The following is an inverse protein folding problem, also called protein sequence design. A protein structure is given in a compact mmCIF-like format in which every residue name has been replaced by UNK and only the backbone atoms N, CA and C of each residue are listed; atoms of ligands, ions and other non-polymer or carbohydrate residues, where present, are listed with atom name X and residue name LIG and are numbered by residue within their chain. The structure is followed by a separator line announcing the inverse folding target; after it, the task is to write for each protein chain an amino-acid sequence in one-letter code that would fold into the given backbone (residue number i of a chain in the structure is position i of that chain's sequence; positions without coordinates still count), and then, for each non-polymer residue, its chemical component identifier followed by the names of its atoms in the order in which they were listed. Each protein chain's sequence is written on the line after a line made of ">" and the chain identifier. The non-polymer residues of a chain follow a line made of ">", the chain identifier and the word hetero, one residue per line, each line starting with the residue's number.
data_IF_541235303526
#
_entry.id   IF_541235303526
#
_cell.length_a   1.000
_cell.length_b   1.000
_cell.length_c   1.000
_cell.angle_alpha   90.00
_cell.angle_beta   90.00
_cell.angle_gamma   90.00
#
_symmetry.space_group_name_H-M   'P 1'
#
loop_
_entity.id
_entity.type
_entity.pdbx_description
1 polymer ?
#
# COMPACT_ATOMS: atom_id res chain seq x y z
N UNK A 1 -52.27 19.60 12.62
CA UNK A 1 -52.47 20.65 12.63
C UNK A 1 -51.31 21.05 12.07
N UNK A 2 -51.40 22.06 10.93
CA UNK A 2 -51.21 23.38 9.87
C UNK A 2 -49.62 23.42 10.40
N UNK A 3 -48.38 23.20 9.07
CA UNK A 3 -48.16 23.60 8.52
C UNK A 3 -47.31 24.94 9.01
N UNK A 4 -46.35 25.93 8.99
CA UNK A 4 -46.27 27.07 8.23
C UNK A 4 -44.47 27.02 8.00
N UNK A 5 -44.45 27.15 6.50
CA UNK A 5 -43.34 27.29 5.88
C UNK A 5 -43.01 29.29 6.20
N UNK A 6 -41.96 29.51 6.14
CA UNK A 6 -41.78 30.95 6.17
C UNK A 6 -40.04 31.23 5.25
N UNK A 7 -40.48 31.83 4.00
CA UNK A 7 -39.51 32.00 2.59
C UNK A 7 -38.51 32.82 3.43
N UNK A 8 -37.52 32.08 2.53
CA UNK A 8 -36.21 33.09 2.89
C UNK A 8 -36.04 33.64 1.30
N UNK A 9 -36.14 35.25 1.37
CA UNK A 9 -36.40 35.98 0.12
C UNK A 9 -34.72 36.34 -0.12
N UNK A 10 -34.37 36.20 -1.58
CA UNK A 10 -33.34 36.57 -2.41
C UNK A 10 -33.07 38.41 -2.26
N UNK A 11 -31.75 38.57 -1.57
CA UNK A 11 -31.48 39.89 -2.08
C UNK A 11 -30.10 39.66 -3.47
N UNK A 12 -30.48 40.34 -4.46
CA UNK A 12 -30.12 40.67 -5.62
C UNK A 12 -28.98 42.12 -5.89
N UNK A 13 -27.51 42.15 -5.60
CA UNK A 13 -26.76 42.69 -5.48
C UNK A 13 -26.31 42.66 -6.98
N UNK A 14 -26.28 43.81 -8.25
CA UNK A 14 -25.69 44.91 -8.76
C UNK A 14 -24.37 44.40 -9.81
N UNK A 15 -24.71 44.10 -11.40
CA UNK A 15 -23.57 43.91 -11.74
C UNK A 15 -22.93 45.61 -12.43
N UNK A 16 -22.28 46.03 -12.55
CA UNK A 16 -22.10 47.61 -13.72
C UNK A 16 -21.35 46.97 -15.08
N UNK A 17 -21.89 48.03 -15.50
CA UNK A 17 -22.33 48.23 -16.98
C UNK A 17 -21.36 48.43 -17.89
N UNK A 18 -21.33 47.94 -19.26
CA UNK A 18 -20.47 48.54 -20.19
C UNK A 18 -19.63 49.95 -20.30
N UNK A 19 -18.84 50.52 -21.12
CA UNK A 19 -18.58 51.53 -21.70
C UNK A 19 -17.96 51.51 -23.03
N UNK A 20 -18.63 51.72 -24.21
CA UNK A 20 -17.89 51.82 -25.24
C UNK A 20 -16.94 52.64 -26.09
N UNK A 21 -15.90 52.63 -27.14
CA UNK A 21 -16.29 53.32 -28.47
C UNK A 21 -15.08 53.01 -29.00
N UNK A 22 -15.18 52.56 -30.29
CA UNK A 22 -15.03 52.96 -31.57
C UNK A 22 -13.51 54.21 -32.07
N UNK A 23 -13.12 53.36 -32.76
CA UNK A 23 -12.97 53.94 -34.30
C UNK A 23 -11.20 53.61 -34.77
N UNK A 24 -11.19 53.14 -35.74
CA UNK A 24 -10.97 53.81 -37.31
C UNK A 24 -10.27 53.34 -38.22
N UNK A 25 -10.83 52.67 -39.22
CA UNK A 25 -10.42 52.52 -40.99
C UNK A 25 -8.84 52.40 -41.21
N UNK A 26 -9.08 51.46 -42.42
CA UNK A 26 -8.44 51.48 -43.15
C UNK A 26 -6.71 52.11 -43.59
N UNK A 27 -5.65 51.45 -44.18
CA UNK A 27 -5.54 51.76 -45.56
C UNK A 27 -5.13 50.55 -46.13
N UNK A 28 -5.12 49.67 -47.16
CA UNK A 28 -4.58 48.94 -47.84
C UNK A 28 -3.47 49.54 -48.83
N UNK A 29 -2.77 48.74 -48.77
CA UNK A 29 -1.15 48.77 -49.90
C UNK A 29 -1.15 47.47 -50.29
N UNK A 30 -0.98 47.22 -51.41
CA UNK A 30 -0.06 45.74 -51.95
C UNK A 30 0.90 45.93 -52.40
N UNK A 31 2.19 44.90 -51.91
CA UNK A 31 3.18 44.24 -52.79
C UNK A 31 2.75 42.93 -52.78
N UNK A 32 3.06 42.55 -54.42
CA UNK A 32 3.11 41.02 -54.25
C UNK A 32 4.74 40.91 -53.94
N UNK A 33 5.10 39.52 -53.54
CA UNK A 33 5.68 38.86 -53.30
C UNK A 33 5.40 37.50 -53.42
N UNK A 34 6.55 36.72 -54.75
CA UNK A 34 6.86 35.81 -54.81
C UNK A 34 7.28 34.90 -54.22
N UNK A 35 6.28 33.89 -54.05
CA UNK A 35 6.52 32.93 -52.74
C UNK A 35 7.06 31.47 -53.97
N UNK A 36 8.54 31.81 -53.32
CA UNK A 36 9.58 30.44 -53.69
C UNK A 36 8.82 29.42 -52.80
N UNK A 37 7.98 28.14 -53.11
CA UNK A 37 7.98 27.46 -52.42
C UNK A 37 9.53 26.35 -52.63
N UNK A 38 10.07 26.22 -51.47
CA UNK A 38 11.62 25.49 -51.55
C UNK A 38 10.79 24.44 -50.75
N UNK A 39 10.46 23.31 -51.23
CA UNK A 39 10.07 21.96 -50.61
C UNK A 39 10.98 21.26 -49.40
N UNK A 40 10.94 21.79 -48.11
CA UNK A 40 11.96 20.74 -47.36
C UNK A 40 10.86 19.65 -47.53
N UNK A 41 11.75 18.14 -47.52
CA UNK A 41 11.54 17.36 -47.20
C UNK A 41 11.19 16.82 -45.61
N UNK A 42 9.94 17.11 -44.84
CA UNK A 42 9.60 16.66 -43.52
C UNK A 42 10.52 15.23 -43.10
N UNK A 43 11.57 15.24 -43.17
CA UNK A 43 12.44 14.38 -42.44
C UNK A 43 11.48 13.96 -41.07
N UNK A 44 10.55 13.27 -41.22
CA UNK A 44 9.70 12.72 -39.59
C UNK A 44 10.99 11.83 -39.10
N UNK A 45 11.60 12.87 -37.81
CA UNK A 45 12.39 12.51 -36.96
C UNK A 45 11.62 10.99 -36.22
N UNK A 46 11.30 9.72 -36.52
CA UNK A 46 11.05 8.56 -35.78
C UNK A 46 12.28 8.18 -34.82
N UNK A 47 12.52 8.81 -34.28
CA UNK A 47 13.56 9.06 -33.29
C UNK A 47 12.53 7.49 -32.26
N UNK A 48 12.05 6.40 -32.55
CA UNK A 48 11.53 5.38 -31.97
C UNK A 48 13.20 5.29 -30.98
N UNK A 49 12.72 5.46 -29.78
CA UNK A 49 13.79 5.26 -28.67
C UNK A 49 14.27 3.98 -28.92
N UNK A 50 15.02 3.32 -29.42
CA UNK A 50 15.56 2.06 -29.20
C UNK A 50 15.92 1.90 -27.93
N UNK A 51 15.08 1.59 -26.84
CA UNK A 51 15.72 0.64 -25.77
C UNK A 51 16.24 -0.78 -26.29
N UNK A 52 17.79 -0.17 -26.19
CA UNK A 52 18.49 -1.25 -25.69
C UNK A 52 18.29 -2.67 -25.02
N UNK A 53 16.87 -2.84 -25.12
CA UNK A 53 16.39 -4.17 -24.45
C UNK A 53 17.24 -5.35 -24.45
N UNK A 54 18.01 -5.78 -23.34
CA UNK A 54 18.18 -7.15 -23.25
C UNK A 54 16.92 -7.65 -23.30
N UNK A 55 16.27 -9.04 -24.18
CA UNK A 55 15.14 -9.65 -24.41
C UNK A 55 14.83 -10.02 -22.83
N UNK A 56 13.51 -9.65 -22.73
CA UNK A 56 13.12 -9.95 -20.89
C UNK A 56 12.69 -11.66 -21.15
N UNK A 57 12.40 -12.41 -20.23
CA UNK A 57 12.38 -13.55 -19.71
C UNK A 57 10.71 -13.93 -20.04
N UNK A 58 10.08 -12.99 -19.17
CA UNK A 58 8.76 -13.19 -19.21
C UNK A 58 7.98 -12.42 -20.65
N UNK A 59 6.57 -13.04 -20.14
CA UNK A 59 5.91 -12.75 -21.39
C UNK A 59 5.12 -11.11 -20.88
N UNK A 60 5.32 -10.16 -21.26
CA UNK A 60 4.79 -9.05 -20.77
C UNK A 60 3.06 -8.90 -20.88
N UNK A 61 3.08 -9.20 -22.52
CA UNK A 61 1.47 -9.31 -22.91
C UNK A 61 0.71 -10.34 -21.92
N UNK A 62 1.02 -11.49 -21.75
CA UNK A 62 0.54 -12.48 -20.86
C UNK A 62 0.21 -12.23 -19.79
N UNK A 63 1.24 -10.90 -19.12
CA UNK A 63 0.89 -10.56 -18.03
C UNK A 63 0.39 -9.56 -17.42
N UNK A 64 0.48 -8.74 -18.69
CA UNK A 64 -0.63 -7.57 -18.73
C UNK A 64 -2.48 -8.07 -19.15
N UNK A 65 -2.88 -8.98 -20.08
CA UNK A 65 -4.06 -9.40 -20.10
C UNK A 65 -4.47 -10.15 -18.70
N UNK A 66 -3.71 -11.13 -17.81
CA UNK A 66 -3.80 -11.35 -17.12
C UNK A 66 -4.37 -10.68 -16.23
N UNK A 67 -3.56 -9.52 -15.94
CA UNK A 67 -4.01 -8.36 -14.94
C UNK A 67 -5.39 -7.84 -15.43
N UNK A 68 -5.69 -7.46 -16.38
CA UNK A 68 -6.59 -6.73 -16.96
C UNK A 68 -7.46 -7.52 -16.84
N UNK A 69 -7.85 -9.24 -17.11
CA UNK A 69 -9.01 -10.10 -17.07
C UNK A 69 -8.88 -10.09 -14.98
N UNK A 70 -8.37 -9.73 -14.69
CA UNK A 70 -8.47 -9.82 -12.85
C UNK A 70 -9.12 -8.96 -12.41
N UNK A 71 -8.70 -7.53 -13.17
CA UNK A 71 -9.07 -6.47 -13.07
C UNK A 71 -10.88 -6.07 -13.31
N UNK A 72 -11.47 -7.58 -13.97
CA UNK A 72 -12.87 -7.46 -14.31
C UNK A 72 -13.47 -7.65 -12.67
N UNK A 73 -13.07 -8.56 -12.21
CA UNK A 73 -13.88 -9.27 -11.05
C UNK A 73 -13.91 -7.96 -9.49
N UNK A 74 -14.88 -7.56 -9.56
CA UNK A 74 -15.30 -6.57 -8.78
C UNK A 74 -14.94 -4.85 -8.94
N UNK A 75 -14.88 -4.95 -10.50
CA UNK A 75 -14.75 -3.64 -11.17
C UNK A 75 -15.79 -2.73 -10.74
N UNK A 76 -15.56 -1.31 -10.28
CA UNK A 76 -16.49 -0.47 -9.93
C UNK A 76 -17.13 0.55 -11.38
N UNK A 77 -18.50 0.93 -11.38
CA UNK A 77 -18.75 1.66 -12.44
C UNK A 77 -17.34 2.97 -12.53
N UNK A 78 -17.07 3.34 -11.42
CA UNK A 78 -15.75 4.59 -11.62
C UNK A 78 -14.56 4.28 -11.68
N UNK A 79 -14.40 2.89 -12.19
CA UNK A 79 -13.40 2.46 -12.23
C UNK A 79 -12.70 1.76 -11.15
N UNK A 80 -11.19 1.45 -10.86
CA UNK A 80 -10.91 0.82 -10.29
C UNK A 80 -11.44 -0.99 -9.44
N UNK A 81 -11.65 -1.56 -8.15
CA UNK A 81 -12.44 -2.64 -8.24
C UNK A 81 -12.16 -2.51 -6.37
N UNK A 82 -13.64 -3.42 -6.14
CA UNK A 82 -13.82 -3.90 -5.37
C UNK A 82 -14.09 -5.63 -4.21
N UNK A 83 -12.89 -5.77 -4.14
CA UNK A 83 -12.75 -7.20 -3.81
C UNK A 83 -12.13 -7.63 -2.71
N UNK A 84 -13.18 -7.53 -1.95
CA UNK A 84 -12.61 -8.24 0.00
C UNK A 84 -12.29 -9.19 -0.06
N UNK A 85 -11.65 -9.49 0.57
CA UNK A 85 -10.93 -10.42 1.70
C UNK A 85 -12.10 -11.57 1.68
N UNK A 86 -12.62 -12.59 1.48
CA UNK A 86 -13.27 -13.77 1.32
C UNK A 86 -14.76 -13.11 1.27
N UNK A 87 -14.55 -12.33 0.63
CA UNK A 87 -16.30 -11.67 -0.28
C UNK A 87 -16.31 -12.69 -1.81
N UNK A 88 -17.62 -12.99 -2.17
CA UNK A 88 -18.17 -13.44 -3.55
C UNK A 88 -16.62 -13.26 -4.47
N UNK A 89 -17.17 -11.80 -5.01
CA UNK A 89 -16.33 -11.35 -5.81
C UNK A 89 -14.91 -11.93 -5.87
N UNK A 90 -14.39 -11.76 -4.54
CA UNK A 90 -12.77 -12.70 -4.35
C UNK A 90 -12.80 -13.97 -4.85
N UNK A 91 -13.76 -14.72 -4.40
CA UNK A 91 -13.77 -15.99 -4.39
C UNK A 91 -14.03 -16.31 -6.08
N UNK A 92 -14.93 -15.73 -6.98
CA UNK A 92 -14.59 -15.91 -8.57
C UNK A 92 -13.48 -15.53 -8.85
N UNK A 93 -12.70 -14.27 -8.60
CA UNK A 93 -10.91 -13.90 -8.55
C UNK A 93 -10.71 -15.19 -8.57
N UNK A 94 -10.54 -16.07 -7.12
CA UNK A 94 -9.41 -17.30 -6.60
C UNK A 94 -9.40 -18.08 -7.52
N UNK A 95 -10.81 -18.39 -8.33
CA UNK A 95 -10.91 -19.60 -9.36
C UNK A 95 -10.47 -18.68 -10.37
N UNK A 96 -10.03 -17.89 -10.60
CA UNK A 96 -9.63 -17.73 -12.08
C UNK A 96 -8.12 -17.52 -11.98
N UNK A 97 -7.24 -17.34 -10.76
CA UNK A 97 -5.73 -17.28 -10.57
C UNK A 97 -5.73 -18.42 -10.48
N UNK A 98 -6.19 -19.40 -9.53
CA UNK A 98 -6.18 -20.71 -9.55
C UNK A 98 -6.01 -21.74 -10.38
N UNK A 99 -7.01 -21.40 -11.71
CA UNK A 99 -6.83 -21.33 -13.31
C UNK A 99 -5.57 -21.40 -13.85
N UNK A 100 -5.52 -19.56 -13.40
CA UNK A 100 -3.28 -19.50 -14.11
C UNK A 100 -2.68 -20.39 -13.68
N UNK A 101 -2.71 -20.79 -12.21
CA UNK A 101 -1.90 -21.98 -11.17
C UNK A 101 -1.79 -22.77 -12.23
N UNK A 102 -2.65 -23.74 -12.36
CA UNK A 102 -2.98 -25.19 -12.95
C UNK A 102 -2.06 -24.88 -14.20
N UNK A 103 -2.82 -24.11 -15.27
CA UNK A 103 -2.10 -23.85 -16.85
C UNK A 103 -0.47 -23.73 -16.77
N UNK A 104 -0.04 -22.73 -14.95
CA UNK A 104 1.14 -22.91 -15.31
C UNK A 104 2.00 -24.04 -14.56
N UNK A 105 1.29 -25.62 -14.71
CA UNK A 105 1.59 -26.68 -14.53
C UNK A 105 2.01 -27.02 -12.80
N UNK A 106 1.12 -25.92 -11.91
CA UNK A 106 1.29 -25.74 -10.70
C UNK A 106 1.06 -26.81 -9.73
N UNK A 107 1.30 -27.40 -8.57
CA UNK A 107 0.21 -28.49 -7.80
C UNK A 107 -0.90 -27.41 -6.82
N UNK A 108 -1.72 -27.09 -7.05
CA UNK A 108 -2.67 -26.37 -6.58
C UNK A 108 -2.92 -26.44 -5.22
N UNK A 109 -3.25 -26.27 -4.42
CA UNK A 109 -3.51 -25.92 -2.76
C UNK A 109 -4.01 -25.29 -2.24
N UNK A 110 -5.27 -25.17 -1.40
CA UNK A 110 -5.59 -24.25 -0.37
C UNK A 110 -5.75 -24.26 1.28
N UNK A 111 -5.13 -23.61 2.00
CA UNK A 111 -4.94 -23.80 3.04
C UNK A 111 -5.84 -23.35 4.13
N UNK A 112 -5.98 -24.07 5.40
CA UNK A 112 -7.12 -23.86 6.59
C UNK A 112 -7.86 -22.34 6.53
N UNK A 113 -6.95 -21.10 6.24
CA UNK A 113 -6.99 -20.17 6.68
C UNK A 113 -7.54 -19.59 4.91
N UNK A 114 -7.28 -20.09 4.19
CA UNK A 114 -7.37 -19.56 2.60
C UNK A 114 -6.58 -19.04 2.00
N UNK A 115 -5.18 -19.50 2.08
CA UNK A 115 -3.80 -19.27 1.16
C UNK A 115 -3.94 -20.15 0.34
N UNK A 116 -3.93 -19.75 -1.20
CA UNK A 116 -3.45 -20.61 -2.04
C UNK A 116 -2.07 -20.28 -2.17
N UNK A 117 -1.66 -21.89 -2.57
CA UNK A 117 -0.22 -22.22 -2.91
C UNK A 117 -0.30 -22.91 -4.04
N UNK A 118 0.45 -22.67 -4.94
CA UNK A 118 1.19 -23.21 -5.98
C UNK A 118 2.47 -23.58 -6.10
N UNK A 119 2.48 -25.09 -6.09
CA UNK A 119 3.74 -25.83 -5.93
C UNK A 119 4.03 -26.11 -7.52
N UNK A 120 5.99 -25.70 -7.41
CA UNK A 120 6.54 -26.69 -8.57
C UNK A 120 7.37 -27.49 -7.79
N UNK A 121 8.07 -28.58 -8.18
CA UNK A 121 8.53 -29.79 -7.73
C UNK A 121 10.66 -28.66 -8.22
N UNK A 122 11.20 -29.11 -7.00
CA UNK A 122 12.55 -28.77 -6.83
C UNK A 122 13.15 -30.24 -7.35
N UNK A 123 14.54 -30.41 -7.72
CA UNK A 123 15.25 -31.37 -8.36
C UNK A 123 16.36 -31.86 -6.81
N UNK A 124 16.52 -31.16 -6.09
CA UNK A 124 16.75 -31.52 -4.62
C UNK A 124 15.50 -31.32 -3.59
N UNK A 125 16.18 -32.09 -2.04
CA UNK A 125 15.47 -31.88 -0.71
C UNK A 125 15.61 -30.33 -0.12
N UNK A 126 15.33 -29.80 -1.07
CA UNK A 126 15.77 -28.22 -0.17
C UNK A 126 14.73 -27.64 0.37
N UNK A 127 14.55 -26.14 1.25
CA UNK A 127 13.13 -25.61 1.59
C UNK A 127 12.71 -24.68 0.57
N UNK A 128 11.76 -24.76 0.36
CA UNK A 128 11.24 -24.08 -0.40
C UNK A 128 11.26 -22.02 -0.62
N UNK A 129 11.80 -21.66 -1.82
CA UNK A 129 11.57 -20.41 -2.31
C UNK A 129 9.77 -20.19 -2.40
N UNK A 130 9.64 -18.86 -1.96
CA UNK A 130 8.31 -18.70 -1.61
C UNK A 130 8.22 -17.01 -2.27
N UNK A 131 7.42 -17.19 -2.95
CA UNK A 131 7.08 -16.06 -3.76
C UNK A 131 5.45 -15.76 -3.82
N UNK A 132 5.00 -14.20 -4.18
CA UNK A 132 3.58 -13.77 -4.53
C UNK A 132 3.22 -13.19 -3.48
N UNK A 133 1.49 -12.75 -3.54
CA UNK A 133 1.28 -11.32 -3.05
C UNK A 133 -0.02 -11.54 -2.67
N UNK A 134 -1.20 -10.59 -2.65
CA UNK A 134 -2.64 -10.98 -2.12
C UNK A 134 -3.29 -10.66 -3.69
N UNK A 135 -4.62 -10.71 -3.81
CA UNK A 135 -5.43 -10.11 -4.76
C UNK A 135 -6.75 -9.48 -4.27
N UNK A 136 -7.02 -9.70 -2.77
CA UNK A 136 -7.77 -8.76 -2.13
C UNK A 136 -7.24 -7.56 -2.20
N UNK A 137 -8.52 -6.56 -1.90
CA UNK A 137 -8.28 -4.99 -2.06
C UNK A 137 -9.34 -4.66 -1.09
N UNK A 138 -8.97 -2.96 -0.77
CA UNK A 138 -10.21 -1.92 -0.19
C UNK A 138 -11.10 -1.72 -1.43
N UNK A 139 -12.06 -0.93 -0.37
CA UNK A 139 -13.29 -0.88 -1.46
C UNK A 139 -12.80 0.50 -2.16
N UNK A 140 -13.08 0.35 -3.35
CA UNK A 140 -12.91 1.16 -4.40
C UNK A 140 -11.39 1.49 -4.46
N UNK A 141 -10.69 0.54 -4.31
CA UNK A 141 -8.92 0.39 -4.79
C UNK A 141 -8.51 0.46 -5.85
N UNK A 142 -7.46 0.22 -6.13
CA UNK A 142 -6.43 -0.03 -7.15
C UNK A 142 -6.84 -1.17 -8.15
N UNK A 143 -6.18 -1.37 -9.17
CA UNK A 143 -6.19 -3.02 -10.26
C UNK A 143 -4.52 -3.47 -9.68
N UNK A 144 -3.63 -2.47 -9.33
CA UNK A 144 -2.11 -3.14 -9.32
C UNK A 144 -1.61 -3.58 -7.76
N UNK A 145 -2.59 -2.90 -6.34
CA UNK A 145 -2.15 -3.25 -5.82
C UNK A 145 -2.16 -5.00 -5.59
N UNK A 146 -0.78 -5.73 -4.95
CA UNK A 146 -0.93 -6.94 -4.77
C UNK A 146 -1.10 -7.70 -5.93
N UNK A 147 -1.95 -7.52 -6.82
CA UNK A 147 -2.13 -8.40 -8.04
C UNK A 147 -1.15 -8.37 -8.77
N UNK A 148 -0.14 -7.41 -9.23
CA UNK A 148 1.08 -7.46 -9.47
C UNK A 148 2.00 -8.20 -8.96
N UNK A 149 2.22 -8.48 -8.06
CA UNK A 149 3.01 -9.86 -7.11
C UNK A 149 2.46 -11.11 -7.58
N UNK A 150 1.24 -11.03 -7.36
CA UNK A 150 0.37 -12.36 -7.75
C UNK A 150 0.45 -12.95 -9.12
N UNK A 151 0.31 -11.98 -10.21
CA UNK A 151 0.09 -12.38 -11.16
C UNK A 151 1.77 -12.44 -11.76
N UNK A 152 2.45 -11.43 -11.30
CA UNK A 152 4.07 -11.57 -11.69
C UNK A 152 4.43 -12.98 -11.02
N UNK A 153 4.71 -13.91 -10.07
CA UNK A 153 4.77 -14.62 -9.55
C UNK A 153 4.33 -15.56 -10.47
N UNK A 154 3.19 -16.12 -10.95
CA UNK A 154 2.62 -16.63 -11.83
C UNK A 154 3.43 -16.86 -12.75
N UNK A 155 3.83 -15.50 -13.94
CA UNK A 155 3.97 -15.54 -14.62
C UNK A 155 5.48 -15.62 -14.89
N UNK A 156 6.42 -15.98 -13.60
CA UNK A 156 7.55 -16.19 -13.49
C UNK A 156 7.42 -17.52 -13.91
N UNK A 157 6.76 -18.48 -13.26
CA UNK A 157 6.48 -19.69 -13.50
C UNK A 157 6.14 -20.00 -15.13
N UNK A 158 5.61 -19.49 -15.90
CA UNK A 158 5.15 -19.66 -17.17
C UNK A 158 6.56 -19.46 -17.84
N UNK A 159 7.43 -18.17 -17.24
CA UNK A 159 8.83 -18.16 -18.17
C UNK A 159 9.97 -19.22 -18.00
N UNK A 160 9.83 -19.77 -16.58
CA UNK A 160 10.82 -20.79 -16.00
C UNK A 160 10.14 -22.17 -17.53
N UNK A 161 9.03 -22.25 -17.40
CA UNK A 161 8.46 -23.24 -18.61
C UNK A 161 8.96 -23.11 -19.96
N UNK A 162 8.49 -22.34 -20.37
CA UNK A 162 8.91 -21.29 -21.22
C UNK A 162 10.52 -21.66 -22.03
N UNK A 163 11.20 -21.40 -20.65
CA UNK A 163 13.14 -21.72 -21.23
C UNK A 163 13.48 -23.05 -20.51
N UNK A 164 12.58 -24.12 -20.41
CA UNK A 164 12.74 -25.21 -20.01
C UNK A 164 13.78 -25.06 -18.70
N UNK A 165 13.60 -24.50 -17.57
CA UNK A 165 14.76 -24.21 -16.76
C UNK A 165 14.06 -24.81 -15.44
N UNK A 166 14.85 -25.58 -14.87
CA UNK A 166 14.86 -27.17 -13.69
C UNK A 166 15.39 -25.69 -12.75
N UNK A 167 14.83 -26.29 -11.24
CA UNK A 167 15.32 -25.48 -10.03
C UNK A 167 16.12 -26.24 -9.12
N UNK A 168 16.57 -26.45 -8.55
CA UNK A 168 17.22 -26.92 -6.79
C UNK A 168 16.35 -27.11 -6.16
N UNK A 169 15.88 -25.89 -5.52
CA UNK A 169 14.88 -25.62 -4.18
C UNK A 169 12.99 -26.17 -5.49
N UNK A 170 12.28 -26.27 -4.45
CA UNK A 170 10.57 -26.34 -4.82
C UNK A 170 10.75 -24.70 -5.05
N UNK A 171 9.95 -23.96 -5.31
CA UNK A 171 9.20 -23.28 -6.02
C UNK A 171 7.57 -23.35 -5.32
N UNK A 172 7.48 -22.32 -4.23
CA UNK A 172 5.85 -22.18 -4.27
C UNK A 172 5.81 -20.70 -4.57
N UNK A 173 4.33 -20.66 -5.69
CA UNK A 173 3.62 -19.17 -5.49
C UNK A 173 2.76 -19.24 -4.78
N UNK A 174 2.54 -18.00 -3.44
CA UNK A 174 1.67 -17.89 -2.55
C UNK A 174 0.41 -16.88 -3.31
N UNK A 175 -0.93 -16.67 -2.80
CA UNK A 175 -1.79 -15.69 -3.33
C UNK A 175 -2.58 -15.61 -1.63
N UNK A 176 -2.20 -14.90 -0.78
CA UNK A 176 -2.37 -14.55 0.42
C UNK A 176 -4.19 -14.34 0.46
N UNK A 177 -4.38 -13.93 1.70
CA UNK A 177 -5.78 -14.15 1.95
C UNK A 177 -6.01 -12.99 2.45
N UNK A 178 -6.99 -12.01 2.16
CA UNK A 178 -7.43 -11.05 3.26
C UNK A 178 -6.41 -10.15 4.06
N UNK A 179 -5.35 -9.68 2.78
CA UNK A 179 -4.13 -8.55 3.28
C UNK A 179 -4.42 -7.31 3.76
N UNK A 180 -5.72 -6.64 2.94
CA UNK A 180 -5.92 -5.06 3.04
C UNK A 180 -6.72 -4.92 4.13
N UNK A 181 -7.51 -6.32 4.71
CA UNK A 181 -8.15 -6.28 6.18
C UNK A 181 -9.43 -5.27 6.59
N UNK A 182 -10.29 -4.66 5.55
CA UNK A 182 -11.32 -4.17 5.82
C UNK A 182 -12.35 -4.91 6.51
N UNK A 183 -12.85 -6.14 5.64
CA UNK A 183 -13.46 -7.07 5.96
C UNK A 183 -13.29 -7.46 7.43
N UNK A 184 -12.39 -7.60 8.16
CA UNK A 184 -12.76 -7.91 9.78
C UNK A 184 -11.79 -7.15 10.59
N UNK A 185 -11.27 -6.15 10.04
CA UNK A 185 -9.95 -4.87 10.72
C UNK A 185 -9.11 -5.55 11.05
N UNK A 186 -8.50 -6.85 10.09
CA UNK A 186 -7.30 -7.58 10.33
C UNK A 186 -6.45 -7.35 9.07
N UNK A 187 -5.36 -6.94 8.88
CA UNK A 187 -4.73 -6.50 7.48
C UNK A 187 -3.92 -8.24 7.65
N UNK A 188 -2.77 -8.28 6.75
CA UNK A 188 -2.18 -9.42 6.82
C UNK A 188 -2.69 -10.96 6.92
N UNK A 189 -3.92 -11.11 7.56
CA UNK A 189 -4.91 -12.25 8.48
C UNK A 189 -4.26 -13.68 7.52
N UNK A 190 -4.01 -13.91 6.23
CA UNK A 190 -3.70 -14.99 5.97
C UNK A 190 -2.36 -15.32 5.90
N UNK A 191 -1.47 -14.52 6.24
CA UNK A 191 0.43 -14.62 6.31
C UNK A 191 0.94 -14.56 7.95
N UNK A 192 -0.63 -13.49 8.51
CA UNK A 192 -0.04 -13.70 9.85
C UNK A 192 -0.26 -15.21 10.21
N UNK A 193 -1.77 -15.65 10.01
CA UNK A 193 -1.79 -17.27 10.66
C UNK A 193 -0.76 -18.26 9.86
N UNK A 194 -0.71 -18.02 8.86
CA UNK A 194 0.58 -18.56 8.90
C UNK A 194 2.12 -18.82 9.23
N UNK A 195 2.62 -17.32 9.63
CA UNK A 195 4.14 -17.40 10.91
C UNK A 195 3.26 -16.93 11.95
N UNK A 196 2.36 -17.97 12.27
CA UNK A 196 1.69 -17.81 13.66
C UNK A 196 1.74 -16.68 14.87
N UNK A 197 1.25 -15.32 14.48
CA UNK A 197 1.43 -14.39 14.54
C UNK A 197 0.12 -14.12 15.10
N UNK A 198 -1.15 -14.53 14.33
CA UNK A 198 -2.62 -14.60 14.62
C UNK A 198 -3.11 -16.68 14.80
N UNK A 199 -4.06 -16.32 15.62
CA UNK A 199 -4.25 -17.68 16.17
C UNK A 199 -5.80 -18.02 15.96
N UNK A 200 -6.81 -18.69 16.98
CA UNK A 200 -7.86 -18.95 16.72
C UNK A 200 -8.49 -18.11 16.71
N UNK A 201 -8.17 -16.81 18.15
CA UNK A 201 -8.65 -15.69 18.73
C UNK A 201 -9.38 -14.41 17.61
N UNK A 202 -8.89 -14.82 16.29
CA UNK A 202 -9.66 -14.23 15.21
C UNK A 202 -10.90 -14.73 14.74
N UNK A 203 -11.22 -16.19 14.78
CA UNK A 203 -12.29 -16.47 14.35
C UNK A 203 -13.49 -16.27 14.48
N UNK A 204 -13.46 -15.34 15.79
CA UNK A 204 -14.56 -14.94 16.35
C UNK A 204 -15.05 -13.19 16.15
N UNK A 205 -14.26 -12.27 15.13
CA UNK A 205 -13.82 -11.58 14.24
C UNK A 205 -14.94 -11.32 13.61
N UNK A 206 -16.13 -10.55 13.51
CA UNK A 206 -17.17 -10.16 12.42
C UNK A 206 -16.92 -9.15 11.64
N UNK A 207 -17.51 -9.01 10.51
CA UNK A 207 -17.92 -8.45 9.66
C UNK A 207 -18.84 -7.40 10.00
N UNK A 208 -19.39 -6.15 8.81
CA UNK A 208 -20.21 -5.57 8.85
C UNK A 208 -21.71 -5.91 9.25
N UNK A 209 -21.53 -7.14 8.18
CA UNK A 209 -23.29 -7.91 8.80
C UNK A 209 -23.28 -8.77 9.64
N UNK A 210 -22.16 -8.99 10.46
CA UNK A 210 -22.36 -9.43 12.07
C UNK A 210 -21.91 -11.02 11.77
N UNK A 211 -21.07 -11.57 10.79
CA UNK A 211 -20.82 -12.88 10.27
C UNK A 211 -19.57 -13.04 10.90
N UNK A 212 -18.92 -14.08 11.16
CA UNK A 212 -17.84 -14.21 12.15
C UNK A 212 -17.01 -15.16 10.74
N UNK A 213 -15.42 -14.86 10.94
CA UNK A 213 -14.33 -15.18 10.13
C UNK A 213 -14.61 -16.93 10.16
N UNK A 214 -14.68 -17.32 11.31
CA UNK A 214 -15.51 -18.91 11.02
C UNK A 214 -16.49 -18.75 10.72
N UNK A 215 -17.39 -18.18 10.26
CA UNK A 215 -18.86 -18.51 9.54
C UNK A 215 -18.07 -18.52 7.87
N UNK A 216 -17.66 -17.21 7.34
CA UNK A 216 -16.60 -17.47 6.21
C UNK A 216 -15.93 -18.42 5.68
N UNK A 217 -15.24 -19.18 6.58
CA UNK A 217 -14.01 -20.22 6.16
C UNK A 217 -15.20 -21.23 6.17
N UNK A 218 -16.01 -21.26 6.90
CA UNK A 218 -17.27 -22.42 6.59
C UNK A 218 -17.77 -22.02 5.27
N UNK A 219 -18.38 -21.06 4.91
CA UNK A 219 -18.57 -21.02 3.63
C UNK A 219 -17.84 -21.30 2.48
N UNK A 220 -16.69 -21.32 2.62
CA UNK A 220 -15.59 -21.15 1.83
C UNK A 220 -14.90 -22.85 1.63
N UNK A 221 -15.80 -23.65 2.18
CA UNK A 221 -15.61 -25.29 2.40
C UNK A 221 -14.33 -25.79 3.28
N UNK A 222 -13.70 -24.74 4.27
CA UNK A 222 -12.83 -24.52 5.42
C UNK A 222 -13.42 -25.16 6.72
N UNK A 223 -12.55 -25.54 7.57
CA UNK A 223 -13.20 -26.29 8.84
C UNK A 223 -12.42 -24.97 9.70
N UNK A 224 -12.75 -24.07 10.26
CA UNK A 224 -12.30 -23.02 11.72
C UNK A 224 -11.56 -24.16 12.39
N UNK A 225 -11.91 -24.98 12.89
CA UNK A 225 -10.46 -25.95 14.02
C UNK A 225 -9.94 -26.52 13.33
N UNK A 226 -9.40 -26.37 11.88
CA UNK A 226 -8.30 -26.79 11.62
C UNK A 226 -7.20 -24.78 11.26
N UNK A 227 -7.63 -23.93 11.56
CA UNK A 227 -7.09 -22.84 11.37
C UNK A 227 -5.15 -23.02 11.54
N UNK A 228 -5.15 -23.54 13.02
CA UNK A 228 -3.54 -23.76 13.14
C UNK A 228 -2.85 -24.19 12.03
N UNK A 229 -3.44 -25.46 11.28
CA UNK A 229 -3.21 -26.43 10.73
C UNK A 229 -2.27 -25.50 8.89
N UNK A 230 -2.59 -24.03 8.81
CA UNK A 230 -2.08 -23.26 8.01
C UNK A 230 -0.84 -22.89 8.40
N UNK A 231 -0.31 -23.13 9.39
CA UNK A 231 0.96 -22.47 10.08
C UNK A 231 2.29 -23.11 9.12
N UNK A 232 3.15 -22.39 8.62
CA UNK A 232 4.07 -22.80 8.32
C UNK A 232 5.55 -22.82 8.92
N UNK A 233 5.83 -24.81 8.62
CA UNK A 233 6.87 -24.78 9.87
C UNK A 233 8.44 -23.97 9.97
N UNK A 234 8.91 -23.81 11.04
CA UNK A 234 10.28 -23.14 10.66
C UNK A 234 11.37 -23.84 9.95
N UNK A 235 11.91 -23.65 9.30
CA UNK A 235 12.99 -24.22 8.27
C UNK A 235 12.33 -24.81 7.22
N UNK A 236 11.03 -24.74 6.80
CA UNK A 236 10.23 -25.07 5.45
C UNK A 236 10.73 -24.14 4.17
N UNK A 237 11.12 -22.63 4.47
CA UNK A 237 11.07 -21.98 3.51
C UNK A 237 12.64 -21.62 3.29
N UNK A 238 13.39 -21.54 2.19
CA UNK A 238 14.68 -20.81 2.51
C UNK A 238 14.92 -19.65 2.28
N UNK A 239 13.39 -18.87 1.28
CA UNK A 239 13.11 -17.15 1.17
C UNK A 239 11.75 -16.79 0.80
N UNK A 240 11.52 -15.86 1.00
CA UNK A 240 10.54 -15.00 0.64
C UNK A 240 10.66 -14.21 0.14
N UNK A 241 10.22 -13.52 -1.10
CA UNK A 241 10.02 -12.75 -2.23
C UNK A 241 9.18 -12.25 -2.24
N UNK A 242 8.66 -10.62 -2.37
CA UNK A 242 7.10 -10.19 -2.61
C UNK A 242 7.50 -9.12 -3.90
N UNK A 243 6.92 -9.17 -4.62
CA UNK A 243 6.97 -7.64 -6.16
C UNK A 243 5.09 -7.22 -5.60
N UNK A 244 5.50 -5.87 -5.74
CA UNK A 244 4.44 -4.54 -5.29
C UNK A 244 4.50 -3.52 -5.75
N UNK A 245 3.96 -2.77 -6.11
CA UNK A 245 3.78 -1.26 -6.20
C UNK A 245 4.42 -0.71 -5.09
N UNK A 246 4.64 0.48 -5.47
CA UNK A 246 5.78 1.36 -4.40
C UNK A 246 4.18 2.16 -3.25
N UNK A 247 3.34 1.62 -3.84
CA UNK A 247 1.96 2.91 -3.16
C UNK A 247 2.75 4.39 -2.54
N UNK A 248 4.42 5.04 -3.20
CA UNK A 248 4.22 5.99 -3.13
C UNK A 248 5.36 6.85 -4.58
N UNK A 249 5.46 7.80 -4.24
CA UNK A 249 5.68 8.48 -5.39
C UNK A 249 7.12 8.93 -5.68
N UNK A 250 7.77 8.19 -4.58
CA UNK A 250 9.64 8.45 -5.25
C UNK A 250 10.17 7.69 -6.30
N UNK A 251 10.02 6.76 -6.52
CA UNK A 251 10.50 5.44 -7.61
C UNK A 251 9.77 6.77 -9.15
N UNK A 252 8.51 6.89 -9.32
CA UNK A 252 8.05 7.80 -10.33
C UNK A 252 8.47 9.28 -10.25
N UNK A 253 8.72 9.87 -9.47
CA UNK A 253 9.06 11.24 -9.35
C UNK A 253 10.80 11.20 -9.85
N UNK A 254 11.85 10.21 -9.04
CA UNK A 254 13.18 10.48 -9.51
C UNK A 254 13.17 9.22 -10.45
N UNK A 255 12.38 8.90 -11.54
CA UNK A 255 12.29 7.97 -12.68
C UNK A 255 13.03 6.37 -12.31
N UNK A 256 13.19 6.09 -11.23
CA UNK A 256 13.89 5.18 -10.85
C UNK A 256 13.27 3.72 -10.92
N UNK A 257 13.56 2.69 -11.77
CA UNK A 257 12.81 1.40 -12.58
C UNK A 257 12.14 0.61 -11.22
N UNK A 258 13.22 0.58 -9.92
CA UNK A 258 13.07 -0.35 -9.15
C UNK A 258 13.24 -0.14 -7.78
N UNK A 259 12.87 -0.33 -6.43
CA UNK A 259 12.65 -0.05 -5.58
C UNK A 259 13.04 -1.81 -5.13
N UNK A 260 14.25 -1.56 -4.25
CA UNK A 260 15.10 -2.40 -3.30
C UNK A 260 14.51 -2.43 -1.99
N UNK A 261 13.26 -3.04 -1.78
CA UNK A 261 12.85 -2.62 -0.12
C UNK A 261 14.03 -3.03 0.89
N UNK A 262 14.09 -1.96 1.52
CA UNK A 262 14.93 -2.10 3.02
C UNK A 262 14.52 -2.80 4.33
N UNK A 263 13.21 -2.49 4.07
CA UNK A 263 12.32 -3.55 5.33
C UNK A 263 11.06 -2.31 4.83
N UNK A 264 9.88 -3.46 6.05
CA UNK A 264 8.54 -2.65 6.16
C UNK A 264 8.89 -2.13 7.76
N UNK A 265 8.62 -0.86 7.79
CA UNK A 265 8.62 0.01 8.86
C UNK A 265 7.24 -0.54 10.28
N UNK A 266 8.28 -0.52 11.26
CA UNK A 266 7.46 -0.81 12.19
C UNK A 266 6.37 0.28 12.93
N UNK A 267 5.03 -0.43 12.90
CA UNK A 267 4.43 0.76 13.80
C UNK A 267 4.32 1.07 15.28
N UNK A 268 4.02 2.26 15.74
CA UNK A 268 3.54 2.17 17.41
C UNK A 268 2.65 3.21 17.15
N UNK A 269 1.19 3.10 17.82
CA UNK A 269 0.17 3.93 18.35
C UNK A 269 -0.37 4.14 19.36
N UNK A 270 -0.34 5.23 20.08
CA UNK A 270 -0.73 6.04 21.10
C UNK A 270 -2.00 6.47 21.13
N UNK A 271 -2.88 6.09 21.82
CA UNK A 271 -4.33 6.67 22.15
C UNK A 271 -4.08 7.75 23.14
N UNK A 272 -4.40 9.35 23.57
CA UNK A 272 -3.79 10.06 24.08
C UNK A 272 -5.36 10.77 24.48
N UNK A 273 -5.22 11.24 25.43
CA UNK A 273 -6.58 11.87 25.79
C UNK A 273 -5.77 13.44 26.49
N UNK A 274 -6.45 14.57 26.32
CA UNK A 274 -5.89 15.91 27.10
C UNK A 274 -7.05 16.38 27.79
N UNK A 275 -6.87 16.58 29.34
CA UNK A 275 -8.08 16.82 30.12
C UNK A 275 -8.01 18.54 30.62
N UNK A 276 -8.94 19.05 30.49
CA UNK A 276 -9.14 20.30 30.94
C UNK A 276 -9.99 20.81 31.54
N UNK A 277 -10.54 21.67 31.64
CA UNK A 277 -11.95 22.06 32.44
C UNK A 277 -12.61 22.77 31.15
N UNK A 278 -14.68 21.82 31.14
CA UNK A 278 -15.39 22.79 30.10
C UNK A 278 -16.21 23.47 30.56
N UNK A 279 -16.38 25.01 30.57
CA UNK A 279 -16.70 26.01 30.86
C UNK A 279 -17.84 27.12 29.52
N UNK A 280 -18.26 28.02 30.51
CA UNK A 280 -18.77 28.87 29.06
C UNK A 280 -17.97 29.72 28.94
N UNK A 281 -17.70 29.77 27.16
CA UNK A 281 -16.39 30.30 26.00
C UNK A 281 -16.80 32.13 26.39
N UNK A 282 -17.65 32.88 26.89
CA UNK A 282 -18.13 33.95 26.93
C UNK A 282 -17.79 34.72 27.97
N UNK A 283 -17.90 33.68 29.35
CA UNK A 283 -17.84 34.73 30.51
C UNK A 283 -16.52 33.76 31.20
N UNK A 284 -15.63 33.20 30.57
CA UNK A 284 -14.70 32.65 30.95
C UNK A 284 -13.38 33.41 31.06
N UNK A 285 -12.57 34.35 31.40
CA UNK A 285 -11.31 34.92 31.19
C UNK A 285 -10.39 34.07 30.24
N UNK A 286 -9.52 34.51 29.64
CA UNK A 286 -8.30 33.70 28.95
C UNK A 286 -7.80 33.25 29.99
N UNK A 287 -7.19 33.78 31.05
CA UNK A 287 -5.80 33.62 32.14
C UNK A 287 -6.55 32.57 32.76
N UNK A 288 -7.98 32.09 32.95
CA UNK A 288 -8.58 31.19 33.59
C UNK A 288 -9.26 30.06 32.86
N UNK A 289 -8.50 29.86 31.81
CA UNK A 289 -9.25 28.40 30.95
C UNK A 289 -8.36 27.56 31.07
N UNK A 290 -8.63 26.17 31.07
CA UNK A 290 -7.80 25.07 30.98
C UNK A 290 -8.36 24.33 29.89
N UNK A 291 -8.61 24.90 28.59
CA UNK A 291 -8.74 24.42 26.95
C UNK A 291 -7.72 23.20 26.69
N UNK A 292 -8.62 22.02 26.58
CA UNK A 292 -8.18 20.70 26.23
C UNK A 292 -7.77 20.76 24.75
N UNK A 293 -8.78 21.59 24.26
CA UNK A 293 -8.64 21.84 22.37
C UNK A 293 -7.44 22.35 22.08
N UNK A 294 -7.05 23.47 23.06
CA UNK A 294 -5.78 24.38 22.95
C UNK A 294 -4.76 23.56 22.84
N UNK A 295 -4.42 23.03 23.83
CA UNK A 295 -3.85 22.12 24.59
C UNK A 295 -3.44 20.81 23.37
N UNK A 296 -4.19 20.35 22.47
CA UNK A 296 -4.65 18.84 22.01
C UNK A 296 -3.98 19.52 20.78
N UNK A 297 -4.27 20.98 19.81
CA UNK A 297 -4.18 21.76 18.97
C UNK A 297 -2.22 21.77 19.34
N UNK A 298 -1.77 22.20 19.98
CA UNK A 298 -0.46 22.33 20.05
C UNK A 298 0.22 21.21 19.74
N UNK A 299 -0.23 20.12 20.82
CA UNK A 299 0.20 18.58 20.97
C UNK A 299 0.48 18.21 19.52
N UNK A 300 -0.59 18.44 18.50
CA UNK A 300 -0.73 18.09 17.32
C UNK A 300 0.21 18.46 16.19
N UNK A 301 0.50 19.62 16.85
CA UNK A 301 1.90 20.57 16.15
C UNK A 301 3.33 20.36 16.58
N UNK A 302 3.37 19.64 17.97
CA UNK A 302 4.28 19.15 18.26
C UNK A 302 4.80 17.86 17.91
N UNK A 303 3.88 16.49 17.55
CA UNK A 303 4.01 15.70 16.76
C UNK A 303 4.65 16.36 15.50
N UNK A 304 4.14 16.88 14.85
CA UNK A 304 4.60 17.07 13.35
C UNK A 304 6.38 17.62 13.64
N UNK A 305 6.29 18.98 14.40
CA UNK A 305 7.81 19.28 14.38
C UNK A 305 8.77 18.34 15.28
N UNK A 306 8.16 17.52 15.85
CA UNK A 306 9.06 16.15 16.07
C UNK A 306 9.82 15.14 15.07
N UNK A 307 8.83 14.72 14.64
CA UNK A 307 9.10 14.11 13.57
C UNK A 307 9.78 14.73 12.11
N UNK A 308 9.43 16.27 11.97
CA UNK A 308 9.93 16.42 10.83
C UNK A 308 11.83 17.02 11.25
N UNK A 309 11.66 17.48 12.61
CA UNK A 309 13.08 17.27 12.72
C UNK A 309 14.24 16.37 12.83
N UNK A 310 13.71 15.27 13.43
CA UNK A 310 14.42 14.03 12.64
C UNK A 310 14.64 13.24 11.54
N UNK A 311 16.10 13.30 11.37
CA UNK A 311 16.85 12.99 10.43
C UNK A 311 16.75 11.61 9.93
N UNK A 312 15.92 11.61 8.54
CA UNK A 312 15.33 10.19 8.15
C UNK A 312 14.19 10.41 7.11
N UNK A 313 13.52 9.42 7.20
CA UNK A 313 11.67 8.49 6.34
C UNK A 313 11.04 8.63 7.41
N UNK A 314 10.99 9.52 8.41
CA UNK A 314 9.98 8.63 9.52
C UNK A 314 8.39 9.10 9.71
N UNK A 315 7.89 8.68 9.55
CA UNK A 315 6.52 9.63 9.40
C UNK A 315 5.68 9.66 11.05
N UNK A 316 5.23 10.73 11.25
CA UNK A 316 4.34 11.18 12.22
C UNK A 316 2.75 11.44 12.02
N UNK A 317 1.77 11.12 12.45
CA UNK A 317 0.39 11.56 12.33
C UNK A 317 -0.79 11.48 13.46
N UNK A 318 -1.21 12.25 13.39
CA UNK A 318 -2.61 12.75 14.46
C UNK A 318 -4.04 12.62 13.42
N UNK A 319 -4.64 11.38 13.38
CA UNK A 319 -5.22 11.33 12.70
C UNK A 319 -6.76 11.82 12.26
N UNK A 320 -7.02 11.91 13.69
CA UNK A 320 -8.51 12.89 14.06
C UNK A 320 -8.05 13.43 15.66
N UNK A 321 -9.13 14.30 15.97
CA UNK A 321 -9.65 14.89 17.30
C UNK A 321 -10.98 15.04 17.41
N UNK A 322 -11.49 13.68 18.90
CA UNK A 322 -12.99 13.45 19.37
C UNK A 322 -12.81 14.86 20.72
N UNK A 323 -13.66 15.93 20.29
CA UNK A 323 -13.70 16.87 21.35
C UNK A 323 -14.58 16.64 22.08
N UNK A 324 -14.61 16.70 23.63
CA UNK A 324 -16.12 17.14 24.43
C UNK A 324 -15.70 18.20 24.53
N UNK A 325 -16.96 19.18 25.15
CA UNK A 325 -18.82 18.17 24.57
C UNK A 325 -18.84 18.97 23.04
N UNK A 326 -17.75 19.39 22.21
CA UNK A 326 -17.84 20.22 21.33
C UNK A 326 -18.84 20.76 20.18
N UNK A 327 -19.55 21.91 21.77
CA UNK A 327 -19.95 22.80 21.28
C UNK A 327 -19.17 24.28 21.25
N UNK A 328 -19.97 25.32 20.26
CA UNK A 328 -19.27 26.33 20.23
C UNK A 328 -19.30 27.45 20.98
N UNK A 329 -20.24 27.17 21.98
CA UNK A 329 -20.18 28.25 23.41
C UNK A 329 -19.49 27.52 24.51
N UNK A 330 -18.46 26.57 24.60
CA UNK A 330 -18.28 25.99 25.83
C UNK A 330 -16.63 25.53 25.60
N UNK A 331 -15.83 25.77 26.41
CA UNK A 331 -14.41 25.51 26.70
C UNK A 331 -14.64 23.61 26.10
N UNK A 332 -13.69 23.08 25.21
CA UNK A 332 -13.63 21.65 25.67
C UNK A 332 -13.19 21.22 27.08
N UNK A 333 -13.64 20.10 27.45
CA UNK A 333 -13.04 20.04 28.61
C UNK A 333 -12.20 18.19 28.69
N UNK A 334 -12.49 17.66 27.32
CA UNK A 334 -11.52 16.32 26.97
C UNK A 334 -11.39 16.44 25.62
N UNK A 335 -10.51 16.11 24.96
CA UNK A 335 -10.06 15.80 23.59
C UNK A 335 -9.45 14.35 23.71
N UNK A 336 -9.61 13.60 22.80
CA UNK A 336 -9.14 12.18 22.62
C UNK A 336 -8.63 12.36 21.01
N UNK A 337 -7.36 11.86 20.75
CA UNK A 337 -6.64 11.91 19.49
C UNK A 337 -5.24 10.61 19.76
N UNK A 338 -5.18 10.49 18.51
CA UNK A 338 -4.22 9.35 18.49
C UNK A 338 -2.79 10.12 17.93
N UNK A 339 -1.64 9.24 18.52
CA UNK A 339 -0.61 9.68 18.14
C UNK A 339 -0.06 8.04 17.21
N UNK A 340 0.65 8.22 16.02
CA UNK A 340 1.08 6.89 15.32
C UNK A 340 2.56 7.38 14.97
N UNK A 341 3.63 6.90 14.89
CA UNK A 341 4.67 7.15 14.78
C UNK A 341 4.82 6.10 13.30
N UNK A 342 5.78 5.87 12.62
CA UNK A 342 6.39 4.50 11.75
C UNK A 342 7.97 5.04 11.76
N UNK A 343 8.73 4.13 11.03
CA UNK A 343 10.04 3.62 10.88
C UNK A 343 11.04 2.44 11.04
N UNK A 344 11.65 2.19 10.42
CA UNK A 344 12.65 0.90 10.04
C UNK A 344 13.29 0.68 11.23
N UNK A 345 13.18 1.71 12.31
CA UNK A 345 14.27 1.61 13.23
C UNK A 345 13.33 1.84 14.70
N UNK A 346 12.83 0.84 15.69
CA UNK A 346 12.30 0.93 16.69
C UNK A 346 13.03 1.85 17.60
N UNK A 347 14.39 2.13 17.33
CA UNK A 347 14.85 3.18 18.95
C UNK A 347 14.26 4.57 18.14
N UNK A 348 14.06 4.52 16.80
CA UNK A 348 13.98 5.86 16.24
C UNK A 348 12.74 6.19 16.79
N UNK A 349 11.51 5.61 16.79
CA UNK A 349 10.03 5.84 17.13
C UNK A 349 10.18 6.18 18.74
N UNK A 350 10.59 5.48 19.48
CA UNK A 350 11.22 5.10 20.83
C UNK A 350 11.78 6.67 21.47
N UNK A 351 12.91 7.17 20.18
CA UNK A 351 13.26 8.49 20.32
C UNK A 351 12.60 9.80 20.44
N UNK A 352 11.84 9.51 19.31
CA UNK A 352 10.42 10.23 18.61
C UNK A 352 9.31 11.09 20.07
N UNK A 353 9.04 9.64 20.14
CA UNK A 353 7.82 9.41 21.48
C UNK A 353 8.49 9.91 22.72
N UNK A 354 9.65 9.99 22.92
CA UNK A 354 10.29 10.82 24.35
C UNK A 354 10.20 12.40 24.18
N UNK A 355 10.51 12.67 23.05
CA UNK A 355 10.47 13.95 22.43
C UNK A 355 9.52 14.34 22.35
N UNK A 356 8.08 14.10 22.07
CA UNK A 356 6.56 13.88 21.98
C UNK A 356 6.28 14.19 23.59
N UNK A 357 6.84 13.43 24.34
CA UNK A 357 6.25 13.31 25.58
C UNK A 357 6.60 14.63 26.54
N UNK A 358 7.62 15.12 26.01
CA UNK A 358 8.54 16.63 26.78
C UNK A 358 7.71 17.76 26.11
N UNK A 359 7.08 17.69 25.05
CA UNK A 359 6.69 18.40 24.38
C UNK A 359 5.47 18.79 25.24
N UNK A 360 4.31 17.37 25.03
CA UNK A 360 3.12 17.58 25.57
C UNK A 360 3.45 18.10 27.18
N UNK A 361 3.90 17.63 28.03
CA UNK A 361 4.42 18.05 29.53
C UNK A 361 4.70 19.50 29.48
N UNK A 362 5.32 19.99 28.17
CA UNK A 362 5.33 21.61 28.21
C UNK A 362 4.49 22.36 28.02
N UNK A 363 3.00 21.33 27.50
CA UNK A 363 2.32 22.04 26.94
C UNK A 363 0.84 21.90 27.99
N UNK A 364 0.87 21.07 28.93
CA UNK A 364 0.13 20.63 30.20
C UNK A 364 0.23 21.58 31.26
N UNK A 365 1.78 22.37 31.07
CA UNK A 365 2.15 23.34 32.10
C UNK A 365 1.31 24.64 31.83
N UNK A 366 1.33 24.79 30.45
CA UNK A 366 1.03 26.35 29.60
C UNK A 366 -0.46 26.36 30.06
N UNK A 367 -0.72 25.75 29.59
CA UNK A 367 -2.52 25.37 29.38
C UNK A 367 -3.38 24.77 30.77
N UNK A 368 -2.54 24.45 31.37
CA UNK A 368 -3.07 23.91 33.08
C UNK A 368 -4.35 22.81 32.63
N UNK A 369 -3.64 21.90 31.65
CA UNK A 369 -4.74 20.61 31.23
C UNK A 369 -3.60 19.21 31.87
N UNK A 370 -4.14 18.57 31.69
CA UNK A 370 -3.16 16.85 31.40
C UNK A 370 -3.34 16.36 30.38
N UNK A 371 -2.45 15.21 29.68
CA UNK A 371 -2.47 14.69 28.93
C UNK A 371 -1.99 12.66 29.11
N UNK A 372 -2.81 12.50 28.69
CA UNK A 372 -2.31 11.35 29.70
C UNK A 372 -2.14 10.13 27.85
N UNK A 373 -1.58 9.41 27.82
CA UNK A 373 -1.37 8.59 26.43
C UNK A 373 -1.28 6.76 26.96
N UNK A 374 -1.89 6.16 26.20
CA UNK A 374 -1.30 4.93 26.27
C UNK A 374 -1.11 4.17 24.77
N UNK A 375 -0.46 2.66 24.22
CA UNK A 375 -0.32 2.73 23.67
C UNK A 375 -1.54 1.46 23.30
N UNK A 376 -1.91 1.78 22.15
CA UNK A 376 -3.06 0.49 21.73
C UNK A 376 -2.17 -0.24 20.44
N UNK A 377 -1.17 -0.02 19.80
CA UNK A 377 -0.72 -0.91 18.92
C UNK A 377 1.27 -0.77 19.14
N UNK A 378 1.47 -1.61 18.55
CA UNK A 378 3.33 -2.01 18.82
C UNK A 378 3.55 -3.05 17.53
N UNK A 379 3.83 -2.62 16.60
CA UNK A 379 4.57 -3.48 15.69
C UNK A 379 5.99 -3.46 15.44
N UNK A 380 6.50 -4.57 15.62
CA UNK A 380 8.44 -4.01 15.20
C UNK A 380 8.29 -3.73 13.88
N UNK A 381 9.53 -3.62 13.52
CA UNK A 381 9.67 -3.46 11.98
C UNK A 381 10.12 -4.79 10.99
N UNK A 382 9.65 -5.23 10.33
CA UNK A 382 10.23 -6.12 9.06
C UNK A 382 11.50 -6.10 8.26
N UNK A 383 12.63 -6.21 8.61
CA UNK A 383 13.71 -5.78 8.09
C UNK A 383 14.54 -6.45 6.45
N UNK A 384 14.56 -6.43 5.41
CA UNK A 384 14.55 -7.39 4.58
C UNK A 384 16.17 -7.31 4.65
N UNK A 385 16.82 -9.31 4.56
CA UNK A 385 17.95 -10.12 4.61
C UNK A 385 18.77 -9.31 3.47
N UNK A 386 20.03 -8.87 4.03
CA UNK A 386 21.04 -8.01 2.93
C UNK A 386 21.14 -8.70 1.97
N UNK A 387 21.31 -10.15 2.30
CA UNK A 387 21.60 -10.97 0.98
C UNK A 387 20.55 -11.56 -0.09
N UNK A 388 19.34 -11.26 0.59
CA UNK A 388 17.83 -10.72 -0.79
C UNK A 388 18.34 -9.95 -1.14
N UNK A 389 18.16 -8.79 -0.82
CA UNK A 389 18.40 -7.30 -1.36
C UNK A 389 19.32 -7.25 -2.19
N UNK A 390 20.88 -8.27 -1.86
CA UNK A 390 21.79 -7.59 -2.97
C UNK A 390 21.30 -8.70 -4.56
N UNK A 391 20.29 -9.20 -3.83
CA UNK A 391 19.96 -10.55 -4.80
C UNK A 391 19.25 -9.23 -6.01
N UNK A 392 18.01 -9.40 -5.45
CA UNK A 392 17.41 -8.22 -5.72
C UNK A 392 17.73 -7.14 -6.61
N UNK A 393 19.05 -6.28 -5.98
CA UNK A 393 19.99 -5.38 -6.93
C UNK A 393 20.60 -5.77 -8.09
N UNK A 394 21.38 -6.94 -8.02
CA UNK A 394 22.04 -7.45 -8.68
C UNK A 394 21.20 -7.83 -9.96
N UNK A 395 19.98 -9.04 -9.71
CA UNK A 395 18.84 -8.99 -10.85
C UNK A 395 18.31 -7.86 -11.31
N UNK A 396 18.11 -6.10 -10.93
CA UNK A 396 17.15 -5.37 -11.65
C UNK A 396 18.95 -5.07 -12.34
N UNK A 397 19.98 -4.42 -12.03
CA UNK A 397 20.91 -4.33 -12.94
C UNK A 397 21.48 -5.11 -13.73
N UNK A 398 20.97 -6.00 -13.66
CA UNK A 398 21.75 -7.79 -14.95
C UNK A 398 20.49 -7.34 -16.06
N UNK A 399 19.22 -6.56 -15.18
CA UNK A 399 18.38 -6.72 -16.62
C UNK A 399 18.51 -4.48 -17.19
N UNK A 400 19.52 -4.48 -16.95
CA UNK A 400 19.88 -2.87 -17.04
C UNK A 400 19.01 -2.31 -16.68
N UNK A 401 18.41 -2.35 -14.94
CA UNK A 401 17.38 -1.39 -14.92
C UNK A 401 18.07 -0.42 -13.80
N UNK A 402 17.39 0.33 -13.31
CA UNK A 402 18.28 1.80 -12.64
C UNK A 402 17.45 1.45 -10.82
N UNK A 403 17.86 1.14 -9.72
CA UNK A 403 17.65 0.78 -8.71
C UNK A 403 17.70 2.14 -7.90
N UNK A 404 17.00 2.38 -6.52
CA UNK A 404 16.80 2.93 -5.37
C UNK A 404 16.71 1.98 -4.11
N UNK A 405 17.04 2.41 -3.36
CA UNK A 405 16.78 1.46 -1.81
C UNK A 405 15.78 2.28 -1.14
N UNK A 406 14.65 2.02 -0.68
CA UNK A 406 13.84 2.56 0.13
C UNK A 406 12.91 1.63 1.03
N UNK A 407 12.06 2.10 2.60
CA UNK A 407 11.30 1.53 3.25
C UNK A 407 10.04 1.46 2.28
N UNK A 408 9.32 0.63 2.91
CA UNK A 408 7.91 0.09 2.89
C UNK A 408 7.35 0.65 3.81
N UNK A 409 6.52 2.12 3.35
CA UNK A 409 5.54 2.38 4.70
C UNK A 409 3.85 1.80 5.13
N UNK A 410 3.62 0.57 3.96
CA UNK A 410 2.70 0.20 4.58
C UNK A 410 2.73 -1.48 4.45
N UNK A 411 1.83 -1.80 5.03
CA UNK A 411 2.22 -3.49 5.53
C UNK A 411 2.19 -4.29 4.39
N UNK A 412 2.70 -6.07 4.32
CA UNK A 412 3.03 -6.59 3.63
C UNK A 412 2.75 -7.84 4.27
N UNK A 413 2.27 -8.87 3.43
CA UNK A 413 2.34 -10.12 3.43
C UNK A 413 3.92 -11.01 4.17
N UNK A 414 4.95 -10.57 3.01
CA UNK A 414 6.16 -10.65 3.50
C UNK A 414 6.69 -10.65 4.61
N UNK A 415 6.20 -9.04 5.45
CA UNK A 415 6.60 -8.85 6.52
C UNK A 415 5.93 -10.14 8.02
N UNK A 416 5.04 -10.73 7.64
CA UNK A 416 5.01 -11.12 8.62
C UNK A 416 5.72 -13.09 8.49
N UNK A 417 5.74 -13.02 7.28
CA UNK A 417 6.86 -14.17 6.93
C UNK A 417 7.95 -14.12 6.95
N UNK A 418 8.52 -12.96 7.23
CA UNK A 418 9.87 -12.91 7.80
C UNK A 418 10.67 -12.70 8.54
N UNK A 419 8.90 -13.40 9.90
CA UNK A 419 9.61 -14.12 11.43
C UNK A 419 10.28 -15.40 10.92
N UNK A 420 10.00 -16.43 9.73
CA UNK A 420 10.11 -18.21 9.52
C UNK A 420 11.18 -18.07 8.64
N UNK A 421 11.65 -17.01 8.12
CA UNK A 421 12.71 -17.03 6.65
C UNK A 421 13.72 -15.44 6.32
N UNK A 422 13.83 -15.73 5.88
CA UNK A 422 14.82 -14.33 5.17
C UNK A 422 13.78 -13.75 3.83
N UNK A 423 13.52 -12.32 3.91
CA UNK A 423 12.34 -11.63 3.28
C UNK A 423 13.53 -10.51 2.50
N UNK A 424 12.55 -10.71 1.25
CA UNK A 424 13.12 -9.49 0.44
C UNK A 424 11.63 -8.70 -0.39
N UNK A 425 12.01 -7.71 -0.65
CA UNK A 425 10.57 -7.08 -1.70
C UNK A 425 11.30 -6.25 -3.00
N UNK A 426 10.57 -5.85 -3.97
CA UNK A 426 10.58 -5.53 -5.07
C UNK A 426 9.90 -4.87 -5.34
N UNK A 427 10.34 -3.41 -5.49
CA UNK A 427 9.00 -2.21 -5.75
C UNK A 427 9.25 -1.74 -7.17
N UNK A 428 7.76 -1.74 -7.74
CA UNK A 428 7.91 -1.00 -9.13
C UNK A 428 6.97 0.78 -9.03
N UNK A 429 6.98 1.55 -9.76
CA UNK A 429 6.72 2.83 -9.71
C UNK A 429 5.56 2.60 -9.59
N UNK A 430 4.94 3.68 -8.80
CA UNK A 430 3.34 4.20 -8.50
C UNK A 430 2.85 5.09 -8.43
N UNK A 431 2.04 5.64 -10.76
CA UNK A 431 1.69 6.91 -11.15
C UNK A 431 1.92 8.18 -9.52
N UNK A 432 2.20 9.19 -9.38
CA UNK A 432 2.11 9.75 -8.66
C UNK A 432 2.13 9.86 -7.37
N UNK A 433 1.91 8.56 -7.03
CA UNK A 433 1.94 7.71 -5.58
C UNK A 433 0.70 7.82 -5.46
N UNK A 434 -0.53 7.62 -5.98
CA UNK A 434 -1.74 7.15 -5.82
C UNK A 434 -1.82 5.23 -5.60
N UNK A 435 -2.34 5.37 -4.60
CA UNK A 435 -2.50 3.57 -4.26
C UNK A 435 -4.56 4.14 -3.68
N UNK A 436 -4.73 2.58 -2.91
CA UNK A 436 -5.86 2.58 -2.53
C UNK A 436 -6.69 3.34 -3.18
N UNK A 437 -7.41 3.55 -4.24
CA UNK A 437 -8.00 4.64 -5.43
C UNK A 437 -8.15 4.02 -6.67
N UNK A 438 -9.16 4.57 -7.31
CA UNK A 438 -9.39 4.01 -8.43
C UNK A 438 -8.48 4.62 -9.59
N UNK A 439 -7.49 5.69 -9.46
CA UNK A 439 -6.60 6.24 -10.79
C UNK A 439 -5.35 5.35 -10.16
N UNK A 440 -4.96 4.77 -8.88
CA UNK A 440 -3.99 3.97 -9.06
C UNK A 440 -3.08 3.39 -10.14
N UNK A 441 -2.17 3.04 -10.50
CA UNK A 441 -1.76 3.26 -11.77
C UNK A 441 -0.55 2.87 -11.85
N UNK A 442 0.60 1.80 -12.49
CA UNK A 442 1.33 1.37 -12.38
C UNK A 442 1.84 1.08 -14.65
N UNK A 443 3.11 1.59 -15.03
CA UNK A 443 2.90 1.11 -16.39
C UNK A 443 3.21 -0.13 -16.52
N UNK A 444 3.12 -0.93 -18.09
CA UNK A 444 2.87 -2.17 -18.01
C UNK A 444 4.44 -2.17 -17.97
N UNK A 445 5.43 -1.96 -18.73
CA UNK A 445 6.83 -1.38 -18.45
C UNK A 445 7.71 -1.69 -16.89
N UNK A 446 6.85 -0.79 -16.52
CA UNK A 446 7.24 -1.16 -14.83
C UNK A 446 6.91 -2.53 -14.01
N UNK A 447 5.59 -3.15 -14.66
CA UNK A 447 4.81 -3.90 -14.32
C UNK A 447 5.83 -4.99 -14.63
N UNK A 448 6.44 -5.62 -15.77
CA UNK A 448 7.15 -6.39 -16.57
C UNK A 448 8.45 -6.32 -16.06
N UNK A 449 9.07 -4.88 -15.83
CA UNK A 449 10.41 -4.48 -14.94
C UNK A 449 10.15 -5.59 -13.93
N UNK A 450 9.53 -5.20 -12.90
CA UNK A 450 9.39 -5.72 -11.89
C UNK A 450 9.46 -7.28 -11.58
N UNK A 451 8.59 -8.06 -12.98
CA UNK A 451 8.48 -9.04 -13.07
C UNK A 451 9.64 -9.97 -13.55
N UNK A 452 10.24 -9.17 -14.34
CA UNK A 452 11.77 -9.91 -14.97
C UNK A 452 12.77 -9.68 -13.86
N UNK A 453 12.75 -8.56 -12.82
CA UNK A 453 13.52 -8.75 -11.74
C UNK A 453 13.23 -10.17 -10.93
N UNK A 454 12.20 -10.11 -10.79
CA UNK A 454 11.66 -11.34 -9.60
C UNK A 454 11.91 -12.42 -10.33
N UNK A 455 12.11 -13.14 -11.38
CA UNK A 455 12.40 -14.28 -12.42
C UNK A 455 13.82 -13.90 -11.96
N UNK A 456 14.32 -12.88 -12.24
CA UNK A 456 16.25 -13.58 -12.19
C UNK A 456 16.71 -13.43 -10.95
N UNK A 457 15.57 -12.54 -9.62
CA UNK A 457 16.29 -13.22 -8.35
C UNK A 457 15.72 -14.44 -8.07
N UNK A 458 14.61 -15.11 -8.08
CA UNK A 458 14.58 -16.29 -8.27
C UNK A 458 15.61 -17.50 -8.06
N UNK A 459 16.35 -17.60 -9.80
CA UNK A 459 17.09 -17.70 -10.40
C UNK A 459 18.25 -17.47 -9.23
N UNK A 460 18.51 -16.65 -8.81
CA UNK A 460 19.70 -16.08 -8.08
C UNK A 460 19.47 -16.71 -6.94
N UNK A 461 19.09 -16.74 -6.34
CA UNK A 461 18.18 -17.53 -5.08
C UNK A 461 18.69 -18.79 -4.92
N UNK A 462 17.98 -19.54 -6.12
CA UNK A 462 17.78 -20.91 -6.39
C UNK A 462 19.86 -21.59 -5.85
N UNK A 463 20.26 -20.74 -6.66
CA UNK A 463 22.16 -21.42 -6.75
C UNK A 463 22.36 -20.64 -5.47
N UNK A 464 22.17 -19.45 -4.54
CA UNK A 464 23.41 -19.48 -3.62
C UNK A 464 22.62 -19.88 -2.40
N UNK A 465 21.14 -20.21 -1.84
CA UNK A 465 20.69 -20.45 -1.08
C UNK A 465 20.89 -21.89 -0.88
N UNK A 466 21.40 -22.51 0.22
CA UNK A 466 21.89 -23.57 0.76
C UNK A 466 20.62 -24.09 1.71
N UNK A 467 20.62 -25.84 1.99
CA UNK A 467 20.36 -25.99 3.07
C UNK A 467 20.89 -25.86 4.74
N UNK A 468 20.10 -24.67 5.27
CA UNK A 468 20.67 -24.45 6.43
C UNK A 468 20.06 -24.87 8.22
#
# INVERSE_FOLDING_TARGET
>A
MRDREVPITMSTWLRPTSILSNALRTVAAWVGLAVLTVAFPLIADTQAAASSGQSRHINAQRLQGNLEKLSEFGRNPEGGVTRLGYSQTEMDARTYVMGLMKEAGLEVRVDAVGNIFGRRAGTARLPTLLFGSHIDSVPHGGNFDGTVGSLGAIEVIHALNDAHVTTRHPLEVVIWTNEEGPHFGISALGSGVAAAVLGPEILDRKDEEGLTLADWLRRYGQDPSHLTDARIPRGALAAVVELHIEQGPQLYETKVQIGVVQGIVGLKRWKCVATGVANHAGTTPMNRRKDALAAAAKDLLAVRDVVRSEPGRQVGTVGYMKVDPGAPNVIPGRVEFPVELRDLDSATIERMWEHIQQRFAQTDKEEGVETRCAVINDTAPAISDPSVQSVIREASHSAGLSTADLPSGAVHDAGEISRLTPMGMIFVPSRDGISHAPQEFSTWDDVANGTEVLYRSILSLDKQMNAR
#
